data_IF_596060235867
#
_entry.id   IF_596060235867
#
_cell.length_a   1.000
_cell.length_b   1.000
_cell.length_c   1.000
_cell.angle_alpha   90.00
_cell.angle_beta   90.00
_cell.angle_gamma   90.00
#
_symmetry.space_group_name_H-M   'P 1'
#
loop_
_entity.id
_entity.type
_entity.pdbx_description
1 polymer ?
2 polymer ?
3 non-polymer ?
4 non-polymer ?
5 non-polymer ?
6 water ?
#
# COMPACT_ATOMS: atom_id res chain seq x y z
N UNK A 1 -0.99 -14.58 1.01
CA UNK A 1 -0.04 -15.06 2.07
C UNK A 1 -0.08 -14.21 3.33
N UNK A 2 0.05 -12.89 3.20
CA UNK A 2 0.01 -12.01 4.38
C UNK A 2 -1.40 -11.96 4.97
N UNK A 3 -2.39 -12.09 4.08
CA UNK A 3 -3.80 -12.13 4.47
C UNK A 3 -4.07 -13.14 5.58
N UNK A 4 -4.02 -14.45 5.32
CA UNK A 4 -4.27 -15.47 6.31
C UNK A 4 -3.54 -15.45 7.64
N UNK A 5 -2.28 -15.04 7.63
CA UNK A 5 -1.36 -14.95 8.73
C UNK A 5 -1.41 -13.68 9.56
N UNK A 6 -1.70 -12.56 8.89
CA UNK A 6 -1.71 -11.31 9.69
C UNK A 6 -3.11 -10.82 9.97
N UNK A 7 -4.10 -11.50 9.43
CA UNK A 7 -5.48 -11.14 9.69
C UNK A 7 -6.11 -12.08 10.71
N UNK A 8 -5.88 -13.39 10.54
CA UNK A 8 -6.49 -14.25 11.58
C UNK A 8 -5.66 -14.08 12.86
N UNK A 9 -4.34 -13.96 12.78
CA UNK A 9 -3.53 -13.76 14.00
C UNK A 9 -2.75 -12.44 13.90
N UNK A 10 -2.34 -11.87 15.02
CA UNK A 10 -1.59 -10.63 15.09
C UNK A 10 -0.12 -10.90 14.76
N UNK A 11 0.36 -10.24 13.72
CA UNK A 11 1.70 -10.32 13.19
C UNK A 11 2.56 -9.22 13.81
N UNK A 12 3.76 -9.62 14.20
CA UNK A 12 4.70 -8.67 14.78
C UNK A 12 5.35 -7.91 13.63
N UNK A 13 6.10 -6.89 13.91
CA UNK A 13 6.90 -6.11 13.00
C UNK A 13 7.94 -7.04 12.34
N UNK A 14 8.41 -8.05 13.09
CA UNK A 14 9.38 -9.01 12.59
C UNK A 14 8.79 -9.89 11.51
N UNK A 15 7.54 -10.27 11.71
CA UNK A 15 6.85 -11.09 10.73
C UNK A 15 6.51 -10.24 9.51
N UNK A 16 6.08 -9.01 9.73
CA UNK A 16 5.73 -8.12 8.64
C UNK A 16 6.94 -7.75 7.81
N UNK A 17 8.16 -7.67 8.30
CA UNK A 17 9.32 -7.34 7.49
C UNK A 17 9.57 -8.33 6.36
N UNK A 18 9.09 -9.56 6.45
CA UNK A 18 9.25 -10.61 5.48
C UNK A 18 8.50 -10.21 4.20
N UNK A 19 7.48 -9.37 4.24
CA UNK A 19 6.74 -8.95 3.05
C UNK A 19 7.27 -7.69 2.38
N UNK A 20 8.33 -7.07 2.88
CA UNK A 20 8.91 -5.87 2.31
C UNK A 20 9.77 -6.22 1.09
N UNK A 21 10.12 -5.21 0.32
CA UNK A 21 10.98 -5.38 -0.85
C UNK A 21 12.45 -5.29 -0.45
N UNK B 2 -12.81 -13.47 9.39
CA UNK B 2 -12.79 -12.02 9.67
C UNK B 2 -12.70 -11.33 8.31
N UNK B 3 -13.16 -10.10 8.15
CA UNK B 3 -13.09 -9.45 6.83
C UNK B 3 -11.64 -9.18 6.39
N UNK B 4 -11.27 -9.75 5.26
CA UNK B 4 -9.93 -9.60 4.70
C UNK B 4 -9.71 -8.26 4.01
N UNK B 5 -10.76 -7.63 3.48
CA UNK B 5 -10.65 -6.34 2.81
C UNK B 5 -10.48 -5.21 3.82
N UNK B 6 -11.18 -5.35 4.94
CA UNK B 6 -11.07 -4.37 6.03
C UNK B 6 -9.70 -4.57 6.67
N UNK B 7 -9.33 -5.85 6.86
CA UNK B 7 -8.03 -6.21 7.38
C UNK B 7 -6.92 -5.75 6.43
N UNK B 8 -7.09 -5.96 5.12
CA UNK B 8 -6.15 -5.53 4.10
C UNK B 8 -5.88 -4.05 4.24
N UNK B 9 -6.84 -3.21 4.58
CA UNK B 9 -6.69 -1.77 4.78
C UNK B 9 -5.72 -1.44 5.91
N UNK B 10 -5.68 -2.27 6.93
CA UNK B 10 -4.78 -2.13 8.06
C UNK B 10 -3.38 -2.65 7.72
N UNK B 11 -3.30 -3.79 7.01
CA UNK B 11 -1.98 -4.33 6.65
C UNK B 11 -1.21 -3.40 5.76
N UNK B 12 -1.81 -2.78 4.72
CA UNK B 12 -1.08 -1.85 3.86
C UNK B 12 -0.56 -0.69 4.71
N UNK B 13 -1.25 -0.19 5.74
CA UNK B 13 -0.69 0.85 6.58
C UNK B 13 0.48 0.30 7.43
N UNK B 14 0.35 -0.93 7.91
CA UNK B 14 1.38 -1.60 8.70
C UNK B 14 2.62 -1.80 7.84
N UNK B 15 2.43 -2.28 6.61
CA UNK B 15 3.57 -2.47 5.70
C UNK B 15 4.25 -1.15 5.35
N UNK B 16 3.49 -0.08 5.17
CA UNK B 16 4.07 1.23 4.92
C UNK B 16 5.04 1.62 6.05
N UNK B 17 4.65 1.44 7.31
CA UNK B 17 5.48 1.78 8.48
C UNK B 17 6.74 0.92 8.64
N UNK B 18 6.62 -0.38 8.50
CA UNK B 18 7.63 -1.40 8.62
C UNK B 18 8.62 -1.32 7.47
N UNK B 19 8.12 -1.35 6.24
CA UNK B 19 9.01 -1.32 5.06
C UNK B 19 9.63 0.03 4.82
N UNK B 20 9.01 1.14 5.17
CA UNK B 20 9.62 2.45 4.97
C UNK B 20 10.02 2.59 3.50
N UNK B 21 11.25 3.04 3.31
CA UNK B 21 11.87 3.25 2.01
C UNK B 21 12.01 2.03 1.10
N UNK B 22 12.09 0.82 1.63
CA UNK B 22 12.19 -0.39 0.82
C UNK B 22 10.94 -0.72 0.00
N UNK B 23 9.81 -0.15 0.39
CA UNK B 23 8.54 -0.35 -0.25
C UNK B 23 8.13 -1.81 -0.16
N UNK B 24 7.04 -2.10 -0.85
CA UNK B 24 6.43 -3.41 -0.86
C UNK B 24 5.45 -3.50 -2.03
N UNK B 25 5.08 -4.74 -2.30
CA UNK B 25 4.10 -5.08 -3.31
C UNK B 25 2.93 -5.69 -2.51
N UNK B 26 1.72 -5.25 -2.82
CA UNK B 26 0.55 -5.75 -2.14
C UNK B 26 -0.39 -6.29 -3.22
N UNK B 27 -0.55 -7.59 -3.12
CA UNK B 27 -1.47 -8.28 -4.05
C UNK B 27 -2.48 -8.94 -3.10
N UNK B 28 -3.70 -8.44 -3.19
CA UNK B 28 -4.84 -8.89 -2.41
C UNK B 28 -5.15 -10.36 -2.67
N UNK B 29 -5.23 -10.81 -3.93
CA UNK B 29 -5.50 -12.22 -4.21
C UNK B 29 -4.63 -13.14 -3.34
N UNK C 1 8.73 8.55 -10.08
CA UNK C 1 8.29 7.69 -8.95
C UNK C 1 6.95 8.14 -8.39
N UNK C 2 6.32 7.30 -7.55
CA UNK C 2 5.00 7.65 -7.00
C UNK C 2 5.08 8.84 -6.07
N UNK C 3 6.15 8.94 -5.27
CA UNK C 3 6.27 10.07 -4.34
C UNK C 3 6.34 11.41 -5.06
N UNK C 4 7.18 11.55 -6.09
CA UNK C 4 7.28 12.83 -6.80
C UNK C 4 6.01 13.17 -7.56
N UNK C 5 5.32 12.20 -8.13
CA UNK C 5 4.11 12.42 -8.88
C UNK C 5 2.86 12.70 -8.04
N UNK C 6 2.65 11.96 -6.96
CA UNK C 6 1.43 12.09 -6.17
C UNK C 6 1.58 12.64 -4.76
N UNK C 7 2.78 12.64 -4.24
CA UNK C 7 3.00 13.17 -2.91
C UNK C 7 3.54 14.60 -3.02
N UNK C 8 4.59 14.66 -3.83
CA UNK C 8 5.28 15.95 -4.04
C UNK C 8 4.47 16.84 -4.95
N UNK C 9 3.86 16.21 -5.95
CA UNK C 9 3.00 16.83 -6.93
C UNK C 9 1.58 16.34 -6.64
N UNK C 10 0.58 16.77 -7.38
CA UNK C 10 -0.78 16.27 -7.15
C UNK C 10 -1.04 15.33 -8.33
N UNK C 11 -1.55 14.16 -8.02
CA UNK C 11 -1.90 13.10 -8.88
C UNK C 11 -3.39 13.00 -9.20
N UNK C 12 -3.61 12.66 -10.46
CA UNK C 12 -4.94 12.42 -10.97
C UNK C 12 -5.26 10.97 -10.63
N UNK C 13 -6.52 10.55 -10.72
CA UNK C 13 -6.84 9.13 -10.49
C UNK C 13 -6.18 8.26 -11.55
N UNK C 14 -6.12 8.72 -12.79
CA UNK C 14 -5.51 8.04 -13.95
C UNK C 14 -4.02 7.82 -13.73
N UNK C 15 -3.33 8.79 -13.15
CA UNK C 15 -1.90 8.66 -12.87
C UNK C 15 -1.64 7.73 -11.69
N UNK C 16 -2.52 7.71 -10.72
CA UNK C 16 -2.46 6.87 -9.52
C UNK C 16 -2.65 5.41 -9.88
N UNK C 17 -3.44 5.11 -10.92
CA UNK C 17 -3.68 3.75 -11.41
C UNK C 17 -2.52 3.14 -12.19
N UNK C 18 -1.47 3.90 -12.46
CA UNK C 18 -0.26 3.42 -13.07
C UNK C 18 0.51 2.57 -12.05
N UNK C 19 0.28 2.74 -10.74
CA UNK C 19 0.99 2.00 -9.71
C UNK C 19 0.20 0.81 -9.23
N UNK C 20 -0.83 0.42 -9.98
CA UNK C 20 -1.61 -0.76 -9.67
C UNK C 20 -0.91 -1.93 -10.37
N UNK C 21 -1.12 -3.11 -9.81
CA UNK C 21 -0.52 -4.28 -10.42
C UNK C 21 -1.21 -4.68 -11.71
N UNK D 1 -12.68 12.17 -7.48
CA UNK D 1 -11.53 11.66 -6.67
C UNK D 1 -10.81 12.87 -6.09
N UNK D 2 -10.27 12.80 -4.86
CA UNK D 2 -9.60 13.96 -4.31
C UNK D 2 -8.37 14.32 -5.18
N UNK D 3 -8.19 15.63 -5.16
CA UNK D 3 -7.14 16.34 -5.85
C UNK D 3 -6.25 16.92 -4.77
N UNK D 4 -5.26 16.15 -4.29
CA UNK D 4 -4.39 16.65 -3.23
C UNK D 4 -3.05 15.91 -3.22
N UNK D 5 -2.15 16.44 -2.40
CA UNK D 5 -0.84 15.82 -2.20
C UNK D 5 -1.14 14.57 -1.39
N UNK D 6 -0.91 13.38 -1.88
CA UNK D 6 -1.19 12.15 -1.11
C UNK D 6 0.17 11.58 -0.73
N UNK D 7 0.49 11.50 0.53
CA UNK D 7 1.80 11.02 0.95
C UNK D 7 1.70 9.98 2.05
N UNK D 8 2.77 9.23 2.26
CA UNK D 8 2.85 8.23 3.30
C UNK D 8 1.69 7.25 3.31
N UNK D 9 1.09 7.07 4.49
CA UNK D 9 0.00 6.14 4.68
C UNK D 9 -1.25 6.55 3.91
N UNK D 10 -1.42 7.84 3.61
CA UNK D 10 -2.57 8.32 2.86
C UNK D 10 -2.45 7.84 1.41
N UNK D 11 -1.23 7.83 0.91
CA UNK D 11 -0.91 7.34 -0.44
C UNK D 11 -1.14 5.84 -0.56
N UNK D 12 -0.72 5.00 0.42
CA UNK D 12 -0.97 3.55 0.30
C UNK D 12 -2.45 3.21 0.39
N UNK D 13 -3.19 3.95 1.21
CA UNK D 13 -4.63 3.75 1.37
C UNK D 13 -5.36 4.12 0.08
N UNK D 14 -4.97 5.17 -0.63
CA UNK D 14 -5.56 5.56 -1.92
C UNK D 14 -5.25 4.46 -2.94
N UNK D 15 -4.00 3.96 -2.87
CA UNK D 15 -3.60 2.85 -3.74
C UNK D 15 -4.42 1.60 -3.41
N UNK D 16 -4.59 1.31 -2.12
CA UNK D 16 -5.42 0.17 -1.72
C UNK D 16 -6.81 0.23 -2.37
N UNK D 17 -7.50 1.35 -2.25
CA UNK D 17 -8.81 1.59 -2.83
C UNK D 17 -8.90 1.65 -4.35
N UNK D 18 -8.02 2.38 -5.05
CA UNK D 18 -8.20 2.46 -6.50
C UNK D 18 -7.76 1.17 -7.18
N UNK D 19 -6.74 0.48 -6.71
CA UNK D 19 -6.27 -0.74 -7.37
C UNK D 19 -7.15 -1.94 -7.09
N UNK D 20 -7.87 -1.95 -5.98
CA UNK D 20 -8.74 -3.06 -5.66
C UNK D 20 -8.00 -4.39 -5.67
N UNK D 21 -8.59 -5.39 -6.32
CA UNK D 21 -8.03 -6.74 -6.33
C UNK D 21 -6.75 -6.88 -7.15
N UNK D 22 -6.42 -5.97 -8.06
CA UNK D 22 -5.16 -6.12 -8.80
C UNK D 22 -4.00 -5.92 -7.79
N UNK D 23 -4.23 -5.05 -6.81
CA UNK D 23 -3.19 -4.79 -5.81
C UNK D 23 -2.31 -3.73 -6.47
N UNK D 24 -1.25 -3.36 -5.80
CA UNK D 24 -0.33 -2.33 -6.23
C UNK D 24 1.11 -2.55 -5.76
N UNK D 25 1.98 -1.66 -6.29
CA UNK D 25 3.36 -1.72 -5.84
C UNK D 25 3.68 -0.32 -5.33
N UNK D 26 4.29 -0.34 -4.13
CA UNK D 26 4.71 0.90 -3.49
C UNK D 26 6.24 0.91 -3.40
N UNK D 27 6.88 1.67 -4.28
CA UNK D 27 8.32 1.80 -4.36
C UNK D 27 8.67 3.28 -4.39
N UNK D 28 8.82 3.90 -3.23
CA UNK D 28 9.13 5.29 -3.04
C UNK D 28 10.52 5.75 -3.45
N UNK D 29 11.43 4.80 -3.62
CA UNK D 29 12.80 5.03 -4.04
C UNK D 29 12.87 5.36 -5.52
N UNK D 30 12.01 4.75 -6.32
CA UNK D 30 11.96 4.94 -7.76
C UNK D 30 11.79 6.39 -8.20
X LIG E 1 -2.17 -2.86 12.28
X LIG E 1 -3.21 -2.34 11.90
X LIG E 1 -1.10 -2.01 12.88
X LIG E 1 -1.23 -0.56 12.53
X LIG E 1 -1.98 -4.35 12.16
X LIG E 1 -2.95 -5.18 11.61
X LIG E 1 -2.77 -6.56 11.51
X LIG E 1 -1.58 -7.13 11.99
X LIG E 1 -0.62 -6.31 12.55
X LIG E 1 -0.80 -4.93 12.66
X LIG E 1 -1.41 -8.51 11.88
X LIG F 1 -10.55 -1.50 10.60
X LIG G 1 -11.70 -3.41 10.94
X LIG H 1 -2.48 11.86 8.17
X LIG I 1 -1.24 13.89 7.80
#
# INVERSE_FOLDING_TARGET
GIVEQCCTSICSLYQLENYCN
FVNQHLCGSHLVEALYLVCGERGFFYTPKA
GIVEQCCTSICSLYQLENYCN
FVNQHLCGSHLVEALYLVCGERGFFYTPKA
MPB C O1 O2 CM C1 C2 C3 C4 C5 C6 O4
ZN ZN
CL CL
ZN ZN
CL CL
#
